data_IF_203661314750
#
_entry.id   IF_203661314750
#
_cell.length_a   1.000
_cell.length_b   1.000
_cell.length_c   1.000
_cell.angle_alpha   90.00
_cell.angle_beta   90.00
_cell.angle_gamma   90.00
#
_symmetry.space_group_name_H-M   'P 1'
#
loop_
_entity.id
_entity.type
_entity.pdbx_description
1 polymer ?
#
# COMPACT_ATOMS: atom_id res chain seq x y z
N UNK A 1 -36.25 30.29 -6.95
CA UNK A 1 -35.85 29.51 -6.26
C UNK A 1 -36.32 28.64 -4.67
N UNK A 2 -37.54 27.89 -4.68
CA UNK A 2 -37.81 27.34 -3.59
C UNK A 2 -36.60 27.14 -2.44
N UNK A 3 -36.30 27.50 -1.88
CA UNK A 3 -34.85 26.82 -0.55
C UNK A 3 -35.78 25.82 0.00
N UNK A 4 -35.38 24.26 -0.41
CA UNK A 4 -35.26 23.34 0.48
C UNK A 4 -34.90 23.53 1.80
N UNK A 5 -35.80 22.81 2.93
CA UNK A 5 -35.98 22.74 4.09
C UNK A 5 -34.47 22.02 4.54
N UNK A 6 -34.11 22.30 5.95
CA UNK A 6 -33.02 21.21 6.18
C UNK A 6 -33.59 19.87 6.73
N UNK A 7 -34.68 19.42 6.92
CA UNK A 7 -34.92 18.25 7.12
C UNK A 7 -35.04 17.72 5.58
N UNK A 8 -35.88 18.43 4.74
CA UNK A 8 -36.10 18.20 3.20
C UNK A 8 -34.85 17.29 2.43
N UNK A 9 -33.76 18.41 2.90
CA UNK A 9 -32.42 17.94 2.53
C UNK A 9 -31.46 17.26 2.67
N UNK A 10 -31.92 16.76 4.43
CA UNK A 10 -31.43 15.28 5.34
C UNK A 10 -32.09 14.20 4.52
N UNK A 11 -33.38 14.34 4.49
CA UNK A 11 -34.52 12.86 3.62
C UNK A 11 -33.90 12.60 2.54
N UNK A 12 -33.83 13.80 1.45
CA UNK A 12 -33.83 13.37 0.27
C UNK A 12 -32.10 13.99 -0.05
N UNK A 13 -31.50 13.78 0.46
CA UNK A 13 -30.08 14.00 -0.39
C UNK A 13 -29.63 14.89 -1.12
N UNK A 14 -28.96 15.91 -1.94
CA UNK A 14 -28.48 15.77 -3.41
C UNK A 14 -27.38 14.98 -3.84
N UNK A 15 -27.54 14.44 -5.32
CA UNK A 15 -26.59 13.71 -5.65
C UNK A 15 -25.22 14.24 -4.62
N UNK A 16 -24.70 15.06 -4.82
CA UNK A 16 -23.27 15.78 -4.20
C UNK A 16 -23.22 15.35 -2.73
N UNK A 17 -23.80 15.05 -2.24
CA UNK A 17 -24.07 14.52 -0.43
C UNK A 17 -24.37 13.25 -0.58
N UNK A 18 -24.38 12.29 -1.32
CA UNK A 18 -24.73 11.11 -1.31
C UNK A 18 -23.03 10.69 -1.34
N UNK A 19 -23.03 9.23 0.01
CA UNK A 19 -21.78 8.21 -0.28
C UNK A 19 -21.38 7.67 -1.67
N UNK A 20 -19.90 7.65 -1.27
CA UNK A 20 -19.26 6.95 -2.59
C UNK A 20 -18.41 5.45 -1.34
N UNK A 21 -18.27 4.75 -2.65
CA UNK A 21 -17.81 3.46 -2.37
C UNK A 21 -16.60 2.92 -2.57
N UNK A 22 -15.72 2.08 -2.09
CA UNK A 22 -14.75 1.84 -2.72
C UNK A 22 -15.32 0.81 -3.99
N UNK A 23 -14.51 0.19 -4.96
CA UNK A 23 -14.93 -0.87 -6.17
C UNK A 23 -13.59 -1.74 -6.27
N UNK A 24 -13.52 -2.78 -5.71
CA UNK A 24 -12.34 -4.01 -5.93
C UNK A 24 -12.74 -4.67 -7.16
N UNK A 25 -11.76 -4.31 -8.06
CA UNK A 25 -11.38 -5.67 -8.95
C UNK A 25 -10.56 -6.40 -8.58
N UNK A 26 -10.66 -7.54 -7.90
CA UNK A 26 -9.42 -8.46 -7.37
C UNK A 26 -8.98 -9.06 -9.16
N UNK A 27 -8.11 -9.28 -8.98
CA UNK A 27 -6.79 -10.32 -10.24
C UNK A 27 -7.58 -10.10 -11.31
N UNK A 28 -8.10 -9.26 -12.09
CA UNK A 28 -8.94 -9.45 -13.32
C UNK A 28 -10.44 -10.12 -13.24
N UNK A 29 -10.72 -10.65 -12.18
CA UNK A 29 -12.42 -11.16 -12.32
C UNK A 29 -13.18 -10.55 -12.39
N UNK A 30 -13.32 -9.70 -13.56
CA UNK A 30 -14.94 -9.15 -14.08
C UNK A 30 -15.27 -9.27 -14.66
N UNK A 31 -16.83 -9.32 -14.71
CA UNK A 31 -17.29 -9.66 -16.22
C UNK A 31 -18.39 -8.18 -16.68
N UNK A 32 -19.41 -8.19 -17.65
CA UNK A 32 -19.84 -7.05 -18.04
C UNK A 32 -21.24 -7.38 -17.13
N UNK A 33 -21.64 -8.87 -16.80
CA UNK A 33 -22.72 -9.07 -15.72
C UNK A 33 -22.91 -8.36 -14.72
N UNK A 34 -21.18 -8.98 -13.67
CA UNK A 34 -20.57 -8.46 -12.67
C UNK A 34 -21.36 -6.76 -12.30
N UNK A 35 -20.45 -6.55 -13.08
CA UNK A 35 -20.60 -4.75 -13.49
C UNK A 35 -21.97 -4.32 -13.54
N UNK A 36 -22.39 -4.67 -14.22
CA UNK A 36 -23.90 -4.25 -13.98
C UNK A 36 -24.66 -4.57 -12.76
N UNK A 37 -24.44 -5.56 -12.39
CA UNK A 37 -25.30 -6.23 -11.03
C UNK A 37 -24.66 -5.40 -10.00
N UNK A 38 -23.15 -5.06 -10.10
CA UNK A 38 -22.81 -3.96 -8.72
C UNK A 38 -23.31 -2.87 -8.58
N UNK A 39 -22.87 -2.27 -9.46
CA UNK A 39 -23.25 -1.27 -9.75
C UNK A 39 -24.83 -0.38 -9.81
N UNK A 40 -26.45 -1.64 -9.99
CA UNK A 40 -27.26 -1.16 -10.16
C UNK A 40 -27.39 -1.57 -8.03
N UNK A 41 -26.61 -2.42 -7.89
CA UNK A 41 -26.78 -2.54 -6.58
C UNK A 41 -26.79 -1.09 -5.53
N UNK A 42 -25.32 -0.75 -6.20
CA UNK A 42 -24.80 0.56 -5.79
C UNK A 42 -25.51 1.36 -5.33
N UNK A 43 -26.52 1.51 -7.12
CA UNK A 43 -27.66 2.86 -6.87
C UNK A 43 -28.85 2.08 -6.51
N UNK A 44 -29.13 1.28 -6.17
CA UNK A 44 -30.29 0.65 -5.11
C UNK A 44 -30.09 1.07 -4.13
N UNK A 45 -28.78 0.83 -3.41
CA UNK A 45 -28.55 1.85 -2.00
C UNK A 45 -27.98 2.89 -1.46
N UNK A 46 -28.62 4.10 -2.95
CA UNK A 46 -28.30 5.16 -2.60
C UNK A 46 -27.15 5.94 -2.62
N UNK A 47 -26.27 5.12 -3.48
CA UNK A 47 -24.68 5.67 -3.31
C UNK A 47 -24.98 6.65 -4.51
N UNK A 48 -24.10 7.73 -4.73
CA UNK A 48 -23.83 8.73 -5.24
C UNK A 48 -22.45 8.31 -6.36
N UNK A 49 -21.65 7.60 -6.19
CA UNK A 49 -20.69 7.19 -6.79
C UNK A 49 -19.66 6.06 -6.23
N UNK A 50 -18.71 5.62 -6.82
CA UNK A 50 -17.65 4.71 -6.49
C UNK A 50 -16.19 4.55 -7.52
N UNK A 51 -15.35 4.33 -6.38
CA UNK A 51 -13.68 4.48 -7.06
C UNK A 51 -13.60 2.68 -7.57
N UNK A 52 -13.18 3.09 -8.59
CA UNK A 52 -12.85 1.65 -9.12
C UNK A 52 -11.27 1.27 -8.89
N UNK A 53 -11.24 0.35 -7.74
CA UNK A 53 -9.85 -0.09 -7.27
C UNK A 53 -9.35 -1.41 -7.83
N UNK A 54 -8.27 -1.17 -9.30
CA UNK A 54 -8.30 -2.84 -9.61
C UNK A 54 -6.96 -3.15 -8.59
N UNK A 55 -6.82 -4.23 -7.91
CA UNK A 55 -5.60 -4.89 -7.44
C UNK A 55 -5.66 -6.38 -7.57
N UNK A 56 -4.32 -6.22 -8.68
CA UNK A 56 -3.41 -7.28 -9.06
C UNK A 56 -3.13 -8.17 -7.99
N UNK A 57 -2.06 -7.74 -7.24
CA UNK A 57 -1.75 -8.10 -6.03
C UNK A 57 -0.86 -9.72 -6.36
N UNK A 58 -0.11 -10.04 -5.53
CA UNK A 58 0.98 -11.72 -5.38
C UNK A 58 -0.68 -12.27 -5.07
N UNK A 59 -1.48 -13.42 -5.76
CA UNK A 59 -2.26 -14.44 -5.15
C UNK A 59 -1.88 -15.22 -5.31
N UNK A 60 -1.36 -16.60 -4.44
CA UNK A 60 -1.30 -18.18 -4.82
C UNK A 60 -2.54 -18.59 -3.99
N UNK A 61 -3.09 -19.12 -5.26
CA UNK A 61 -4.06 -19.95 -5.10
C UNK A 61 -5.38 -19.27 -5.38
N UNK A 62 -5.86 -18.49 -5.98
CA UNK A 62 -6.99 -17.63 -6.02
C UNK A 62 -7.89 -18.44 -6.81
N UNK A 63 -9.01 -18.76 -6.23
CA UNK A 63 -10.02 -19.38 -7.36
C UNK A 63 -10.73 -18.83 -8.04
N UNK A 64 -10.13 -17.87 -9.06
CA UNK A 64 -10.44 -16.93 -9.71
C UNK A 64 -9.61 -16.71 -10.29
N UNK A 65 -9.24 -16.77 -11.91
CA UNK A 65 -7.91 -16.34 -12.93
C UNK A 65 -9.09 -15.83 -13.68
N UNK A 66 -9.29 -14.18 -13.25
CA UNK A 66 -9.10 -13.29 -14.29
C UNK A 66 -8.72 -13.01 -15.38
N UNK A 67 -9.52 -12.70 -16.37
CA UNK A 67 -9.09 -12.69 -18.09
C UNK A 67 -8.98 -11.34 -17.96
N UNK A 68 -9.32 -10.39 -17.49
CA UNK A 68 -9.34 -8.56 -17.71
C UNK A 68 -8.11 -8.50 -16.66
N UNK A 69 -6.53 -8.72 -17.02
CA UNK A 69 -5.46 -8.18 -15.94
C UNK A 69 -5.25 -6.70 -16.47
N UNK A 70 -4.35 -6.20 -15.34
CA UNK A 70 -5.02 -4.83 -15.55
C UNK A 70 -3.79 -3.81 -16.48
N UNK A 71 -4.48 -3.34 -17.19
CA UNK A 71 -3.62 -2.91 -18.27
C UNK A 71 -3.85 -3.34 -19.61
N UNK A 72 -4.47 -4.84 -19.63
CA UNK A 72 -4.90 -5.23 -20.96
C UNK A 72 -5.78 -4.89 -21.49
N UNK A 73 -6.06 -5.10 -23.19
CA UNK A 73 -7.00 -4.69 -24.00
C UNK A 73 -8.37 -4.50 -23.33
N UNK A 74 -8.63 -6.84 -22.65
CA UNK A 74 -9.69 -7.08 -21.70
C UNK A 74 -9.95 -5.84 -20.55
N UNK A 75 -9.10 -5.68 -20.18
CA UNK A 75 -9.19 -4.61 -18.73
C UNK A 75 -10.02 -3.24 -19.66
N UNK A 76 -9.07 -2.79 -20.47
CA UNK A 76 -9.60 -1.30 -20.85
C UNK A 76 -11.15 -1.35 -21.38
N UNK A 77 -11.32 -2.99 -21.69
CA UNK A 77 -13.03 -3.20 -22.29
C UNK A 77 -13.82 -2.76 -20.86
N UNK A 78 -13.57 -3.56 -20.48
CA UNK A 78 -14.24 -3.55 -18.70
C UNK A 78 -14.29 -2.09 -17.79
N UNK A 79 -13.61 -1.51 -18.12
CA UNK A 79 -13.38 -0.28 -18.05
C UNK A 79 -14.33 0.93 -18.87
N UNK A 80 -14.00 0.82 -19.94
CA UNK A 80 -15.14 1.48 -21.02
C UNK A 80 -16.43 1.33 -20.68
N UNK A 81 -17.06 0.00 -20.44
CA UNK A 81 -18.19 -0.71 -19.88
C UNK A 81 -18.79 -0.15 -18.92
N UNK A 82 -18.01 -0.03 -18.03
CA UNK A 82 -18.40 0.46 -16.16
C UNK A 82 -18.37 1.92 -16.39
N UNK A 83 -17.64 2.32 -17.23
CA UNK A 83 -18.08 3.89 -17.48
C UNK A 83 -19.34 4.16 -18.07
N UNK A 84 -19.76 3.46 -19.08
CA UNK A 84 -21.09 3.27 -19.99
C UNK A 84 -22.28 2.84 -19.13
N UNK A 85 -21.90 1.91 -17.85
CA UNK A 85 -23.00 1.73 -17.20
C UNK A 85 -23.42 2.54 -16.04
N UNK A 86 -21.73 3.17 -15.20
CA UNK A 86 -22.01 4.52 -14.21
C UNK A 86 -23.41 5.68 -15.04
N UNK A 87 -22.99 5.71 -16.08
CA UNK A 87 -23.50 7.00 -16.58
C UNK A 87 -25.02 6.60 -16.82
N UNK A 88 -25.48 5.27 -17.06
CA UNK A 88 -26.98 4.85 -17.57
C UNK A 88 -27.57 5.02 -16.42
N UNK A 89 -27.22 4.38 -15.01
CA UNK A 89 -27.33 4.39 -13.83
C UNK A 89 -27.64 6.06 -12.89
N UNK A 90 -26.61 7.28 -13.65
CA UNK A 90 -26.18 8.21 -12.64
C UNK A 90 -25.48 8.34 -11.76
N UNK A 91 -24.86 6.98 -11.93
CA UNK A 91 -23.37 6.96 -10.81
C UNK A 91 -22.29 7.93 -11.45
N UNK A 92 -21.38 8.17 -10.16
CA UNK A 92 -20.06 9.30 -10.82
C UNK A 92 -19.11 7.98 -10.15
N UNK A 93 -18.21 7.82 -11.15
CA UNK A 93 -16.87 6.34 -11.38
C UNK A 93 -15.89 7.44 -11.57
N UNK A 94 -15.44 7.23 -10.21
CA UNK A 94 -13.56 7.54 -10.39
C UNK A 94 -12.91 6.01 -10.45
N UNK A 95 -11.53 6.62 -10.59
CA UNK A 95 -10.70 5.26 -10.98
C UNK A 95 -9.19 5.64 -9.77
N UNK A 96 -8.74 4.48 -9.88
CA UNK A 96 -7.72 4.41 -8.72
C UNK A 96 -6.87 4.35 -9.98
N UNK A 97 -5.39 4.92 -10.10
CA UNK A 97 -4.10 5.22 -10.86
C UNK A 97 -2.84 3.96 -10.41
N UNK A 98 -3.30 3.04 -9.58
CA UNK A 98 -2.12 2.02 -9.14
C UNK A 98 -3.00 0.52 -8.93
N UNK A 99 -1.95 -0.11 -8.44
CA UNK A 99 -2.33 -1.37 -7.70
C UNK A 99 -2.48 -1.13 -6.39
N UNK A 100 -4.14 -0.97 -6.48
CA UNK A 100 -4.30 -1.62 -5.04
C UNK A 100 -3.83 -0.32 -4.39
N UNK A 101 -3.25 0.05 -2.95
CA UNK A 101 -2.81 0.99 -2.25
C UNK A 101 -1.17 1.42 -2.68
N UNK A 102 -0.79 0.44 -3.60
CA UNK A 102 0.60 0.65 -3.83
C UNK A 102 0.91 2.08 -5.39
N UNK A 103 0.40 3.20 -4.48
CA UNK A 103 0.51 4.37 -4.96
C UNK A 103 2.30 4.99 -5.23
N UNK A 104 3.46 4.50 -4.61
CA UNK A 104 4.32 4.77 -4.60
C UNK A 104 5.86 3.70 -4.89
N UNK A 105 5.34 2.84 -5.97
CA UNK A 105 5.51 1.51 -6.48
C UNK A 105 5.81 0.87 -7.23
N UNK A 106 6.90 -0.13 -8.03
CA UNK A 106 6.98 -0.57 -9.26
C UNK A 106 8.14 -1.04 -9.43
N UNK A 107 7.93 -2.65 -10.48
CA UNK A 107 9.14 -2.90 -10.71
C UNK A 107 10.83 -1.81 -11.33
N UNK A 108 10.76 -0.75 -11.66
CA UNK A 108 11.86 -0.13 -11.60
C UNK A 108 11.78 0.58 -9.99
N UNK A 109 11.51 0.34 -9.48
CA UNK A 109 12.25 1.01 -7.87
C UNK A 109 13.30 -0.04 -7.32
N UNK A 110 14.47 0.22 -6.93
CA UNK A 110 15.92 -0.21 -6.26
C UNK A 110 15.33 -0.69 -5.06
N UNK A 111 16.27 -1.24 -4.40
CA UNK A 111 16.55 -1.27 -2.99
C UNK A 111 17.01 -0.04 -2.35
N UNK A 112 17.64 0.94 -2.73
CA UNK A 112 18.24 1.79 -2.55
C UNK A 112 17.08 3.21 -2.47
N UNK A 113 16.01 3.29 -3.45
CA UNK A 113 14.84 4.06 -3.61
C UNK A 113 13.50 3.95 -2.95
N UNK A 114 13.63 2.26 -2.54
CA UNK A 114 12.14 1.96 -1.79
C UNK A 114 12.60 2.32 -0.42
N UNK A 115 11.52 2.22 0.64
CA UNK A 115 11.24 2.66 2.05
C UNK A 115 12.05 2.06 2.82
N UNK A 116 12.73 2.79 3.82
CA UNK A 116 13.94 2.42 4.65
C UNK A 116 13.39 2.23 6.01
N UNK A 117 14.51 1.24 6.87
CA UNK A 117 13.89 1.34 8.22
C UNK A 117 15.71 1.05 8.92
N UNK A 118 15.52 1.71 10.27
CA UNK A 118 16.67 2.18 10.55
C UNK A 118 16.72 0.62 11.57
N UNK A 119 17.93 -0.18 11.56
CA UNK A 119 18.14 -1.53 12.12
C UNK A 119 19.59 -0.91 12.89
N UNK A 120 19.96 -2.02 13.88
CA UNK A 120 21.49 -2.35 14.40
C UNK A 120 21.48 -3.33 14.76
N UNK A 121 22.95 -3.43 15.10
CA UNK A 121 23.68 -4.64 15.75
C UNK A 121 24.29 -4.40 16.78
N UNK A 122 24.80 -4.98 17.83
CA UNK A 122 25.58 -4.52 19.18
C UNK A 122 26.93 -5.80 19.19
N UNK A 123 27.94 -5.68 19.44
CA UNK A 123 29.04 -6.14 20.39
C UNK A 123 29.22 -6.05 21.52
N UNK A 124 29.72 -6.75 22.44
CA UNK A 124 30.48 -6.32 23.50
C UNK A 124 31.69 -6.90 23.33
N UNK A 125 32.74 -5.65 23.55
CA UNK A 125 34.11 -5.92 23.85
C UNK A 125 35.05 -5.67 24.74
N UNK A 126 36.13 -6.17 25.21
CA UNK A 126 37.03 -5.47 26.32
C UNK A 126 37.83 -4.68 25.53
N UNK A 127 37.81 -3.10 26.21
CA UNK A 127 38.70 -2.16 26.15
C UNK A 127 39.99 -1.93 26.41
N UNK A 128 40.27 -1.13 26.37
CA UNK A 128 42.12 -0.70 27.06
C UNK A 128 42.86 -1.65 26.04
N UNK A 129 42.58 -1.50 25.22
CA UNK A 129 44.05 -2.35 23.88
C UNK A 129 43.01 -1.76 22.26
N UNK A 130 44.19 -1.48 21.88
CA UNK A 130 43.78 -1.27 19.89
C UNK A 130 43.12 -2.79 19.58
N UNK A 131 41.99 -2.76 18.76
CA UNK A 131 41.41 -3.53 18.13
C UNK A 131 41.06 -3.33 16.69
N UNK A 132 41.06 -4.37 15.77
CA UNK A 132 40.44 -4.43 14.85
C UNK A 132 39.25 -5.76 14.86
N UNK A 133 38.42 -5.59 14.63
CA UNK A 133 36.68 -6.54 14.54
C UNK A 133 35.87 -6.07 13.81
N UNK A 134 35.34 -7.31 13.41
CA UNK A 134 34.24 -7.22 12.12
C UNK A 134 32.78 -7.41 13.15
N UNK A 135 32.53 -6.44 13.05
CA UNK A 135 31.13 -6.26 13.97
C UNK A 135 29.62 -7.06 12.91
N UNK A 136 28.65 -7.76 13.43
CA UNK A 136 28.01 -8.43 13.04
C UNK A 136 27.19 -7.72 12.29
N UNK A 137 26.52 -8.01 10.91
CA UNK A 137 25.88 -7.14 10.29
C UNK A 137 23.88 -7.50 10.41
N UNK A 138 23.56 -6.07 10.46
CA UNK A 138 22.29 -6.53 10.87
C UNK A 138 21.53 -7.15 9.70
N UNK A 139 20.12 -7.71 9.37
CA UNK A 139 19.26 -7.91 8.46
C UNK A 139 19.13 -7.42 7.28
N UNK A 140 19.69 -7.67 5.99
CA UNK A 140 19.30 -6.81 4.98
C UNK A 140 18.52 -7.48 4.09
N UNK A 141 17.55 -6.34 3.63
CA UNK A 141 16.15 -6.98 2.70
C UNK A 141 17.18 -7.11 1.15
N UNK A 142 16.96 -7.80 0.05
CA UNK A 142 17.09 -7.33 -1.14
C UNK A 142 19.03 -7.22 -1.36
N UNK A 143 19.99 -7.46 0.01
CA UNK A 143 21.25 -7.21 0.17
C UNK A 143 21.58 -5.92 0.11
N UNK A 144 20.70 -5.05 0.34
CA UNK A 144 20.74 -3.66 0.37
C UNK A 144 21.01 -2.79 2.00
N UNK A 145 21.59 -2.31 2.40
CA UNK A 145 22.43 -1.88 3.49
C UNK A 145 23.36 -0.81 3.63
N UNK A 146 23.22 0.59 4.24
CA UNK A 146 24.61 1.09 4.18
C UNK A 146 24.19 2.00 5.68
N UNK A 147 25.89 1.82 6.21
CA UNK A 147 25.79 2.41 7.34
C UNK A 147 25.27 3.69 7.85
N UNK A 148 24.77 4.01 8.99
CA UNK A 148 24.82 5.32 9.27
C UNK A 148 25.44 5.84 10.41
N UNK A 149 25.87 5.06 11.21
CA UNK A 149 26.56 5.24 12.61
C UNK A 149 27.51 4.19 13.00
N UNK A 150 28.50 4.17 13.95
CA UNK A 150 29.18 3.66 14.90
C UNK A 150 29.15 4.06 16.20
N UNK A 151 28.93 3.48 17.30
CA UNK A 151 28.64 4.22 18.60
C UNK A 151 29.58 2.79 19.47
N UNK A 152 30.66 3.86 20.46
CA UNK A 152 30.94 2.99 21.23
C UNK A 152 30.57 3.45 22.94
N UNK A 153 30.06 2.77 23.63
CA UNK A 153 29.33 3.05 24.78
C UNK A 153 29.88 2.32 26.24
N UNK A 154 30.31 2.78 27.13
CA UNK A 154 30.79 2.32 27.78
C UNK A 154 29.53 1.27 28.74
N UNK A 155 30.27 0.41 29.13
CA UNK A 155 28.99 -0.71 29.79
C UNK A 155 29.06 -0.49 31.43
N UNK A 156 27.59 0.04 32.02
CA UNK A 156 27.84 -0.06 33.48
C UNK A 156 27.69 -0.79 34.43
N UNK A 157 27.91 -1.88 34.18
CA UNK A 157 27.98 -2.71 35.27
C UNK A 157 29.08 -3.91 35.12
N UNK A 158 30.36 -3.45 34.15
CA UNK A 158 31.33 -4.77 34.52
C UNK A 158 32.37 -4.03 35.47
N UNK A 159 32.04 -5.14 36.54
CA UNK A 159 33.12 -4.78 37.68
C UNK A 159 34.55 -4.90 37.13
N UNK A 160 35.71 -4.19 37.21
CA UNK A 160 37.13 -4.11 37.18
C UNK A 160 37.53 -4.49 35.45
N UNK A 161 36.59 -4.92 34.77
CA UNK A 161 37.37 -4.90 33.21
C UNK A 161 36.14 -3.50 32.10
N UNK A 162 37.38 -1.90 31.66
CA UNK A 162 36.71 -1.71 30.90
C UNK A 162 36.26 -2.23 29.58
N UNK A 163 34.98 -2.62 29.96
CA UNK A 163 34.18 -3.10 28.28
C UNK A 163 32.90 -1.76 27.79
N UNK A 164 33.46 -2.04 26.66
CA UNK A 164 32.34 -0.85 25.80
C UNK A 164 31.17 -2.14 24.53
N UNK A 165 30.00 -1.32 24.65
CA UNK A 165 29.11 -1.63 23.39
C UNK A 165 29.20 -1.13 22.30
N UNK A 166 29.37 -1.89 21.02
CA UNK A 166 29.50 -1.05 20.06
C UNK A 166 28.10 -1.16 19.49
N UNK A 167 27.18 -0.24 19.43
CA UNK A 167 26.38 -0.45 18.31
C UNK A 167 26.33 0.39 16.98
N UNK A 168 26.03 -0.56 15.87
CA UNK A 168 26.07 -0.03 14.53
C UNK A 168 24.49 0.46 14.20
N UNK A 169 24.54 1.55 13.81
CA UNK A 169 23.41 1.73 13.11
C UNK A 169 22.98 2.01 11.52
N UNK A 170 22.26 1.03 10.99
CA UNK A 170 21.88 0.67 9.64
C UNK A 170 20.86 1.87 8.74
N UNK A 171 20.50 1.47 8.08
CA UNK A 171 19.15 1.35 7.37
C UNK A 171 19.50 0.15 6.36
N UNK A 172 18.52 -0.43 6.45
CA UNK A 172 18.19 -1.37 5.56
C UNK A 172 16.67 -1.51 4.68
N UNK A 173 16.34 -2.15 3.83
CA UNK A 173 15.21 -2.10 3.19
C UNK A 173 13.85 -2.66 3.96
N UNK A 174 13.19 -2.36 3.75
CA UNK A 174 11.36 -2.73 4.19
C UNK A 174 11.47 -3.99 2.87
N UNK A 175 10.82 -4.99 3.47
CA UNK A 175 10.17 -6.07 2.47
C UNK A 175 9.06 -5.56 2.03
N UNK A 176 8.20 -5.68 1.01
CA UNK A 176 6.90 -5.56 0.90
C UNK A 176 6.10 -6.86 0.99
#
# INVERSE_FOLDING_TARGET
>A
QQTRSLRDQFLNPSDEAKPWTFWYWMYGAVSKEGITADLEAMKHAGLGGTYLMPIKGIHEGAQYDGKAQQLTPEWWEMVRFSMEEANRLGLKLGMHICDGFALAGGPWITPEESMQKVVWSDTIVNGGKLMAIRLPQPEAYENYYEDIALFALPVEDAADEMQAKITCVNLATTGN
#
